data_IF_138128872299
#
_entry.id   IF_138128872299
#
_cell.length_a   1.000
_cell.length_b   1.000
_cell.length_c   1.000
_cell.angle_alpha   90.00
_cell.angle_beta   90.00
_cell.angle_gamma   90.00
#
_symmetry.space_group_name_H-M   'P 1'
#
loop_
_entity.id
_entity.type
_entity.pdbx_description
1 polymer ?
#
# COMPACT_ATOMS: atom_id res chain seq x y z
N UNK A 1 8.23 -0.18 1.48
CA UNK A 1 8.23 0.85 0.81
C UNK A 1 8.67 2.22 1.29
N UNK A 2 8.77 2.97 1.40
CA UNK A 2 9.89 4.17 1.75
C UNK A 2 9.46 5.64 1.23
N UNK A 3 9.64 6.69 2.35
CA UNK A 3 9.05 7.88 1.81
C UNK A 3 9.31 9.09 2.83
N UNK A 4 9.05 9.87 2.54
CA UNK A 4 9.08 11.13 3.42
C UNK A 4 8.42 12.42 3.38
N UNK A 5 7.89 13.57 3.85
CA UNK A 5 6.88 14.10 4.67
C UNK A 5 5.71 13.51 5.16
N UNK A 6 4.27 13.57 5.06
CA UNK A 6 3.29 13.43 5.28
C UNK A 6 2.68 13.66 6.76
N UNK A 7 1.63 13.64 7.10
CA UNK A 7 0.92 13.27 8.07
C UNK A 7 0.79 12.17 8.88
N UNK A 8 1.26 11.58 9.93
CA UNK A 8 1.47 10.46 10.64
C UNK A 8 0.14 9.87 10.74
N UNK A 9 -1.22 10.55 11.14
CA UNK A 9 -2.43 9.85 11.49
C UNK A 9 -2.94 9.39 9.82
N UNK A 10 -2.65 9.85 8.76
CA UNK A 10 -3.35 9.67 7.56
C UNK A 10 -2.05 8.82 7.27
N UNK A 11 -0.92 8.89 7.13
CA UNK A 11 0.08 7.59 7.10
C UNK A 11 -0.70 6.17 7.72
N UNK A 12 -0.81 6.49 8.96
CA UNK A 12 -0.86 5.49 9.63
C UNK A 12 -2.19 4.56 8.83
N UNK A 13 -3.36 5.44 8.47
CA UNK A 13 -4.03 4.49 7.79
C UNK A 13 -3.71 4.07 6.02
N UNK A 14 -2.58 4.35 5.93
CA UNK A 14 -2.26 3.64 4.32
C UNK A 14 -1.38 2.73 4.08
N UNK A 15 -0.13 2.79 5.81
CA UNK A 15 1.08 2.58 5.61
C UNK A 15 1.34 1.12 6.57
N UNK A 16 1.12 0.01 6.45
CA UNK A 16 1.14 -1.12 7.46
C UNK A 16 2.53 -1.42 7.96
N UNK A 17 2.55 -1.70 9.44
CA UNK A 17 3.93 -1.67 9.86
C UNK A 17 4.88 -0.39 10.29
N UNK A 18 4.12 0.90 9.98
CA UNK A 18 4.92 2.09 9.76
C UNK A 18 5.53 2.27 10.69
N UNK A 19 7.56 2.69 10.44
CA UNK A 19 8.52 2.91 11.18
C UNK A 19 8.92 3.72 10.71
N UNK A 20 9.37 4.88 11.51
CA UNK A 20 9.99 6.77 11.34
C UNK A 20 11.22 6.25 11.45
N UNK A 21 12.64 6.07 10.47
CA UNK A 21 14.10 6.47 11.15
C UNK A 21 14.49 7.77 10.54
N UNK A 22 15.00 8.39 10.96
CA UNK A 22 15.65 9.35 10.62
C UNK A 22 14.62 10.20 10.12
N UNK A 23 14.42 11.14 8.54
CA UNK A 23 13.57 11.46 7.96
C UNK A 23 12.54 10.82 6.94
N UNK A 24 12.61 9.40 6.94
CA UNK A 24 11.93 8.61 6.36
C UNK A 24 11.33 7.61 6.93
N UNK A 25 9.74 7.47 6.13
CA UNK A 25 9.12 6.35 7.03
C UNK A 25 9.36 4.84 6.24
N UNK A 26 8.68 4.29 6.18
CA UNK A 26 9.13 2.46 6.18
C UNK A 26 7.85 2.08 6.27
N UNK A 27 7.45 0.93 5.66
CA UNK A 27 6.41 -0.06 6.21
C UNK A 27 5.97 -0.26 4.49
N UNK A 28 4.36 -1.64 4.83
CA UNK A 28 3.88 -1.78 3.42
C UNK A 28 3.00 -1.31 2.70
N UNK A 29 2.43 -1.09 1.93
CA UNK A 29 1.16 0.04 1.75
C UNK A 29 -0.16 -0.94 1.95
N UNK A 30 -1.32 -0.63 2.18
CA UNK A 30 -2.30 -0.90 2.39
C UNK A 30 -3.19 -0.28 1.13
N UNK A 31 -3.91 -1.60 0.67
CA UNK A 31 -5.15 -0.89 -0.36
C UNK A 31 -4.36 -0.43 -1.63
N UNK A 32 -5.16 0.31 -2.57
CA UNK A 32 -4.85 0.22 -3.89
C UNK A 32 -3.54 1.53 -4.21
N UNK A 33 -2.52 1.21 -4.68
CA UNK A 33 -1.06 2.17 -5.01
C UNK A 33 -1.82 3.42 -5.62
N UNK A 34 -2.96 3.46 -6.74
CA UNK A 34 -3.24 4.92 -7.27
C UNK A 34 -3.75 5.61 -6.08
N UNK A 35 -4.82 5.25 -5.24
CA UNK A 35 -5.64 5.92 -4.13
C UNK A 35 -4.42 6.53 -3.29
N UNK A 36 -3.21 5.49 -2.97
CA UNK A 36 -2.07 5.74 -2.20
C UNK A 36 -1.41 7.03 -2.64
N UNK A 37 -0.98 6.83 -3.94
CA UNK A 37 -0.15 8.36 -4.19
C UNK A 37 -1.06 9.40 -4.53
N UNK A 38 -2.27 9.61 -4.98
CA UNK A 38 -3.24 10.47 -4.82
C UNK A 38 -3.03 11.38 -3.13
N UNK A 39 -2.89 10.27 -2.34
CA UNK A 39 -3.45 11.15 -0.56
C UNK A 39 -1.70 11.60 -0.95
N UNK A 40 -0.41 10.82 -0.95
CA UNK A 40 0.37 11.80 -0.74
C UNK A 40 0.63 13.13 -1.54
N UNK A 41 0.05 13.67 -2.70
CA UNK A 41 0.18 14.87 -2.89
C UNK A 41 -0.90 15.32 -2.20
N UNK A 42 -1.74 15.13 -1.43
CA UNK A 42 -2.28 16.19 -0.35
C UNK A 42 -1.74 16.27 0.89
N UNK A 43 -1.03 15.81 1.57
CA UNK A 43 -0.03 15.63 2.73
C UNK A 43 1.47 15.93 2.31
N UNK A 44 1.59 16.59 1.46
CA UNK A 44 2.75 17.34 1.06
C UNK A 44 3.93 16.02 1.45
N UNK A 45 3.63 15.16 0.38
CA UNK A 45 4.35 13.63 1.30
C UNK A 45 5.15 13.21 -0.20
N UNK A 46 6.72 12.55 0.04
CA UNK A 46 7.42 11.87 -1.19
C UNK A 46 7.35 10.53 -1.31
N UNK A 47 7.01 9.64 -1.88
CA UNK A 47 7.29 8.39 -2.37
C UNK A 47 8.68 8.14 -3.01
N UNK A 48 9.91 7.66 -2.11
CA UNK A 48 11.05 7.44 -2.68
C UNK A 48 11.18 6.43 -3.20
N UNK A 49 10.39 4.83 -2.97
CA UNK A 49 10.52 3.59 -3.56
C UNK A 49 9.79 3.39 -2.66
N UNK A 50 8.94 2.59 -3.61
CA UNK A 50 7.62 0.93 -3.92
C UNK A 50 8.46 0.13 -4.26
N UNK A 51 8.26 -0.72 -3.75
CA UNK A 51 8.24 -2.28 -4.15
C UNK A 51 6.99 -2.96 -4.36
N UNK A 52 6.50 -2.38 -5.36
CA UNK A 52 5.71 -3.95 -5.68
C UNK A 52 5.61 -5.17 -5.77
N UNK A 53 5.00 -5.84 -4.87
CA UNK A 53 5.35 -7.39 -4.99
C UNK A 53 4.69 -7.62 -5.80
N UNK A 54 4.80 -8.37 -7.01
CA UNK A 54 3.56 -9.13 -7.66
C UNK A 54 2.57 -9.77 -7.08
N UNK A 55 1.28 -10.23 -7.23
CA UNK A 55 0.83 -10.63 -6.44
C UNK A 55 1.34 -12.26 -6.33
N UNK A 56 0.97 -13.15 -5.64
CA UNK A 56 1.26 -14.24 -6.22
C UNK A 56 0.55 -15.22 -7.09
N UNK A 57 0.85 -16.11 -7.61
CA UNK A 57 -0.01 -17.07 -8.52
C UNK A 57 -1.32 -16.98 -8.11
N UNK A 58 -1.53 -17.65 -6.46
CA UNK A 58 -2.70 -17.76 -5.84
C UNK A 58 -3.69 -16.50 -5.58
N UNK A 59 -2.49 -15.17 -5.26
CA UNK A 59 -3.57 -14.48 -4.96
C UNK A 59 -4.46 -13.68 -6.30
N UNK A 60 -3.42 -13.87 -7.32
CA UNK A 60 -4.13 -13.91 -9.10
C UNK A 60 -5.20 -14.49 -9.18
N UNK A 61 -4.98 -15.86 -8.63
CA UNK A 61 -6.46 -16.45 -9.07
C UNK A 61 -7.47 -16.69 -8.53
N UNK A 62 -7.36 -16.08 -7.15
CA UNK A 62 -8.40 -15.50 -5.79
C UNK A 62 -9.24 -14.29 -6.35
N UNK A 63 -8.57 -13.19 -7.10
CA UNK A 63 -8.96 -12.20 -7.92
C UNK A 63 -9.75 -12.76 -8.68
N UNK A 64 -9.07 -13.46 -9.73
CA UNK A 64 -10.05 -13.68 -11.11
C UNK A 64 -11.45 -14.79 -10.81
N UNK A 65 -11.26 -14.59 -9.76
CA UNK A 65 -12.75 -16.15 -8.95
C UNK A 65 -13.53 -15.00 -8.45
N UNK A 66 -13.09 -14.00 -7.42
CA UNK A 66 -13.47 -12.73 -6.84
C UNK A 66 -14.17 -12.10 -7.95
N UNK A 67 -13.77 -11.47 -8.88
CA UNK A 67 -14.45 -11.06 -10.74
C UNK A 67 -15.18 -11.80 -11.05
N UNK A 68 -14.87 -13.28 -10.95
CA UNK A 68 -15.91 -13.82 -11.78
C UNK A 68 -17.90 -14.36 -11.02
N UNK A 69 -17.50 -13.55 -9.54
CA UNK A 69 -18.37 -14.07 -8.32
C UNK A 69 -18.52 -15.61 -7.99
N UNK A 70 -17.18 -16.11 -7.87
CA UNK A 70 -17.26 -17.13 -7.20
C UNK A 70 -16.09 -17.33 -6.02
N UNK A 71 -17.39 -17.51 -4.94
CA UNK A 71 -16.44 -17.83 -3.37
C UNK A 71 -15.69 -18.88 -3.51
N UNK A 72 -14.32 -18.92 -3.37
CA UNK A 72 -13.53 -19.89 -3.05
C UNK A 72 -14.27 -21.03 -2.08
N UNK A 73 -14.62 -22.36 -2.05
CA UNK A 73 -15.06 -23.09 -0.66
C UNK A 73 -13.37 -23.65 -0.24
N UNK A 74 -13.41 -23.21 1.07
CA UNK A 74 -12.34 -23.45 1.35
C UNK A 74 -13.10 -24.92 2.35
#
# INVERSE_FOLDING_TARGET
>A
MVGKGGTHEVLQSWVSNLSFQRECWYGQLRGEPEAFINSLRSMDAHLIRMNISRPSLEDFFLQQLQKRGIEPSY
#
